data_IF_564336688390
#
_entry.id   IF_564336688390
#
_cell.length_a   1.000
_cell.length_b   1.000
_cell.length_c   1.000
_cell.angle_alpha   90.00
_cell.angle_beta   90.00
_cell.angle_gamma   90.00
#
_symmetry.space_group_name_H-M   'P 1'
#
loop_
_entity.id
_entity.type
_entity.pdbx_description
1 polymer ?
#
# COMPACT_ATOMS: atom_id res chain seq x y z
N UNK A 1 -26.95 30.44 -2.92
CA UNK A 1 -26.21 29.09 -4.11
C UNK A 1 -26.03 28.17 -3.48
N UNK A 2 -26.29 26.91 -3.76
CA UNK A 2 -25.65 26.01 -3.26
C UNK A 2 -24.03 25.80 -4.06
N UNK A 3 -23.25 25.44 -3.48
CA UNK A 3 -22.13 24.88 -4.23
C UNK A 3 -22.40 23.14 -4.28
N UNK A 4 -22.40 23.08 -5.46
CA UNK A 4 -22.44 21.25 -6.05
C UNK A 4 -20.92 21.03 -6.25
N UNK A 5 -20.44 20.67 -4.94
CA UNK A 5 -18.67 20.30 -4.64
C UNK A 5 -18.42 19.07 -5.40
N UNK A 6 -17.45 18.58 -5.68
CA UNK A 6 -17.04 17.60 -6.77
C UNK A 6 -15.98 17.07 -5.73
N UNK A 7 -16.16 15.43 -5.72
CA UNK A 7 -15.73 14.53 -5.07
C UNK A 7 -13.89 14.67 -4.45
N UNK A 8 -13.43 15.37 -5.74
CA UNK A 8 -12.08 15.50 -4.89
C UNK A 8 -11.81 16.59 -3.72
N UNK A 9 -13.00 17.85 -3.75
CA UNK A 9 -13.30 18.73 -2.50
C UNK A 9 -13.14 17.96 -1.24
N UNK A 10 -14.29 16.79 -1.30
CA UNK A 10 -14.13 16.25 -0.14
C UNK A 10 -12.99 14.60 0.23
N UNK A 11 -12.21 14.75 -1.10
CA UNK A 11 -11.16 13.83 -0.56
C UNK A 11 -9.78 14.68 0.49
N UNK A 12 -9.88 16.24 -0.07
CA UNK A 12 -9.03 17.28 0.53
C UNK A 12 -9.31 17.48 1.61
N UNK A 13 -10.64 17.57 2.06
CA UNK A 13 -11.25 18.04 3.86
C UNK A 13 -10.94 16.65 4.53
N UNK A 14 -11.12 15.33 3.76
CA UNK A 14 -10.95 14.59 4.76
C UNK A 14 -9.62 14.32 5.13
N UNK A 15 -8.70 14.11 3.71
CA UNK A 15 -7.00 14.22 3.91
C UNK A 15 -6.72 15.50 5.08
N UNK A 16 -7.38 16.37 5.19
CA UNK A 16 -6.96 17.53 6.36
C UNK A 16 -7.40 16.85 7.68
N UNK A 17 -9.00 16.65 7.82
CA UNK A 17 -8.90 15.57 8.46
C UNK A 17 -8.25 15.08 9.58
N UNK A 18 -7.82 13.86 8.77
CA UNK A 18 -6.69 12.68 9.32
C UNK A 18 -4.93 13.64 9.50
N UNK A 19 -4.86 14.65 8.75
CA UNK A 19 -3.74 15.63 9.60
C UNK A 19 -4.19 16.34 10.63
N UNK A 20 -5.07 16.86 11.23
CA UNK A 20 -5.36 17.73 12.69
C UNK A 20 -5.53 16.05 13.29
N UNK A 21 -5.54 15.00 13.06
CA UNK A 21 -5.38 14.10 14.41
C UNK A 21 -4.00 13.42 14.03
N UNK A 22 -3.02 14.16 13.52
CA UNK A 22 -1.70 13.49 13.38
C UNK A 22 -1.44 12.39 12.37
N UNK A 23 -2.66 12.48 11.67
CA UNK A 23 -1.93 11.21 10.57
C UNK A 23 -1.13 11.67 9.40
N UNK A 24 -0.22 11.21 8.83
CA UNK A 24 -0.50 11.73 8.03
C UNK A 24 -0.62 11.21 6.19
N UNK A 25 -1.19 12.42 6.00
CA UNK A 25 -2.14 11.86 4.45
C UNK A 25 -2.01 13.09 3.25
N UNK A 26 -2.25 12.71 2.32
CA UNK A 26 -2.10 13.79 1.28
C UNK A 26 -2.78 13.39 -0.03
N UNK A 27 -3.91 14.58 -0.19
CA UNK A 27 -4.70 14.29 -1.45
C UNK A 27 -4.31 14.08 -2.66
N UNK A 28 -4.81 13.18 -3.49
CA UNK A 28 -4.56 13.23 -5.04
C UNK A 28 -3.32 13.04 -5.37
N UNK A 29 -1.87 12.08 -4.51
CA UNK A 29 -0.98 11.98 -4.12
C UNK A 29 -0.73 11.19 -5.37
N UNK A 30 0.56 11.46 -6.60
CA UNK A 30 0.55 10.15 -7.75
C UNK A 30 1.88 9.94 -7.43
N UNK A 31 1.70 8.25 -7.70
CA UNK A 31 2.45 7.55 -7.44
C UNK A 31 2.65 6.46 -8.36
N UNK A 32 4.11 6.04 -8.33
CA UNK A 32 4.40 5.12 -9.70
C UNK A 32 4.37 3.48 -9.41
N UNK A 33 3.43 2.99 -9.96
CA UNK A 33 2.99 1.49 -10.08
C UNK A 33 4.43 0.43 -10.16
N UNK A 34 4.19 -0.53 -10.19
CA UNK A 34 5.54 -1.90 -10.21
C UNK A 34 5.75 -1.84 -11.73
N UNK A 35 4.56 -1.51 -12.19
CA UNK A 35 4.43 -1.53 -13.71
C UNK A 35 4.81 0.19 -14.45
N UNK A 36 5.39 0.86 -13.95
CA UNK A 36 5.92 1.77 -14.27
C UNK A 36 4.34 3.23 -14.54
N UNK A 37 3.49 2.57 -14.44
CA UNK A 37 2.46 3.66 -14.40
C UNK A 37 2.24 4.66 -13.69
N UNK A 38 1.53 5.66 -14.06
CA UNK A 38 1.23 6.48 -13.02
C UNK A 38 -0.45 6.73 -12.39
N UNK A 39 -0.44 6.02 -11.21
CA UNK A 39 -1.68 6.22 -10.42
C UNK A 39 -1.62 7.06 -9.20
N UNK A 40 -3.13 7.76 -9.50
CA UNK A 40 -3.55 8.78 -8.39
C UNK A 40 -4.79 8.07 -7.54
N UNK A 41 -4.29 7.82 -6.32
CA UNK A 41 -5.69 7.44 -5.70
C UNK A 41 -5.94 8.71 -4.93
N UNK A 42 -7.81 8.55 -4.30
CA UNK A 42 -7.91 9.99 -3.94
C UNK A 42 -7.12 10.91 -2.77
N UNK A 43 -6.98 9.44 -1.69
CA UNK A 43 -5.87 10.01 -0.60
C UNK A 43 -4.68 9.30 -0.34
N UNK A 44 -3.40 9.42 0.10
CA UNK A 44 -2.65 8.78 0.11
C UNK A 44 -2.10 9.08 1.59
N UNK A 45 -2.26 7.88 2.14
CA UNK A 45 -1.78 7.98 3.69
C UNK A 45 -0.34 7.36 4.18
N UNK A 46 -0.14 7.88 5.28
CA UNK A 46 1.36 7.12 5.56
C UNK A 46 0.79 7.07 7.40
N UNK A 47 0.10 5.65 7.12
CA UNK A 47 0.38 5.03 8.80
C UNK A 47 1.19 4.25 9.63
N UNK A 48 1.80 4.42 10.72
CA UNK A 48 2.88 3.82 11.38
C UNK A 48 3.73 2.91 10.19
N UNK A 49 4.02 3.45 9.22
CA UNK A 49 5.22 3.21 8.27
C UNK A 49 4.34 2.12 6.97
N UNK A 50 2.84 1.92 7.29
CA UNK A 50 2.15 1.41 6.13
C UNK A 50 1.39 2.30 5.54
N UNK A 51 1.76 2.43 4.09
CA UNK A 51 1.24 2.92 2.98
C UNK A 51 0.03 2.66 2.68
N UNK A 52 -1.15 3.57 2.87
CA UNK A 52 -2.87 3.26 2.63
C UNK A 52 -3.21 4.28 2.16
N UNK A 53 -3.81 3.68 0.93
CA UNK A 53 -4.97 4.53 0.11
C UNK A 53 -6.28 4.32 0.30
N UNK A 54 -6.95 5.48 0.72
CA UNK A 54 -8.33 6.02 0.46
C UNK A 54 -8.62 6.10 -0.78
N UNK A 55 -9.97 5.72 -1.82
CA UNK A 55 -10.45 5.74 -2.88
C UNK A 55 -12.07 6.19 -2.47
N UNK A 56 -12.39 7.31 -2.42
CA UNK A 56 -13.29 7.89 -1.90
C UNK A 56 -14.41 7.96 -3.25
N UNK A 57 -15.43 7.69 -2.78
CA UNK A 57 -17.29 7.90 -3.64
C UNK A 57 -18.26 8.82 -3.12
N UNK A 58 -19.30 8.85 -3.59
CA UNK A 58 -20.21 9.59 -3.72
C UNK A 58 -21.51 9.02 -3.75
N UNK A 59 -22.29 9.05 -2.58
CA UNK A 59 -23.53 7.85 -2.62
C UNK A 59 -24.82 8.38 -3.83
N UNK A 60 -24.42 8.92 -4.22
CA UNK A 60 -25.19 9.57 -5.33
C UNK A 60 -25.30 8.90 -6.30
N UNK A 61 -24.04 8.39 -6.58
CA UNK A 61 -23.27 7.64 -7.92
C UNK A 61 -23.54 6.43 -7.85
N UNK A 62 -24.17 5.94 -9.20
CA UNK A 62 -24.39 4.53 -8.92
C UNK A 62 -23.46 3.66 -8.65
N UNK A 63 -23.64 2.39 -8.01
CA UNK A 63 -22.73 1.97 -7.92
C UNK A 63 -21.38 1.94 -7.03
N UNK A 64 -21.27 3.02 -6.47
CA UNK A 64 -20.42 3.82 -5.55
C UNK A 64 -20.02 3.09 -4.40
N UNK A 65 -20.32 1.74 -4.20
CA UNK A 65 -20.10 1.23 -2.97
C UNK A 65 -19.08 0.17 -3.51
N UNK A 66 -19.73 -0.14 -4.24
CA UNK A 66 -19.00 -1.52 -5.44
C UNK A 66 -17.69 -0.88 -6.12
N UNK A 67 -17.52 0.24 -6.53
CA UNK A 67 -16.25 1.02 -6.95
C UNK A 67 -15.47 1.42 -6.24
N UNK A 68 -15.56 2.07 -5.07
CA UNK A 68 -14.80 2.21 -3.88
C UNK A 68 -13.80 0.78 -3.48
N UNK A 69 -14.72 0.09 -3.07
CA UNK A 69 -14.80 -1.11 -2.76
C UNK A 69 -13.40 -2.22 -4.00
N UNK A 70 -13.60 -2.17 -5.23
CA UNK A 70 -12.73 -2.73 -6.15
C UNK A 70 -11.65 -1.68 -6.50
N UNK A 71 -11.64 -0.15 -6.35
CA UNK A 71 -10.82 0.31 -6.58
C UNK A 71 -9.84 0.32 -5.11
N UNK A 72 -10.14 -0.11 -3.71
CA UNK A 72 -9.44 0.15 -2.94
C UNK A 72 -8.51 -1.43 -2.76
N UNK A 73 -9.42 -2.50 -3.42
CA UNK A 73 -8.23 -4.03 -3.20
C UNK A 73 -8.17 -3.56 -4.28
N UNK A 74 -8.14 -3.28 -5.14
CA UNK A 74 -6.62 -2.99 -6.83
C UNK A 74 -5.84 -2.37 -6.29
N UNK A 75 -5.56 -1.15 -5.39
CA UNK A 75 -4.51 -0.72 -4.98
C UNK A 75 -3.54 -1.80 -3.89
N UNK A 76 -4.29 -2.50 -3.57
CA UNK A 76 -3.51 -3.50 -2.40
C UNK A 76 -2.98 -4.35 -3.37
N UNK A 77 -4.07 -5.24 -4.48
CA UNK A 77 -3.63 -6.36 -5.90
C UNK A 77 -2.29 -5.82 -6.71
N UNK A 78 -2.34 -4.58 -6.49
CA UNK A 78 -1.02 -3.87 -7.62
C UNK A 78 0.13 -3.25 -6.86
N UNK A 79 0.34 -4.05 -5.43
CA UNK A 79 1.42 -3.72 -4.19
C UNK A 79 1.61 -1.93 -4.35
N UNK A 80 0.38 -1.45 -4.52
CA UNK A 80 0.80 0.07 -4.31
C UNK A 80 0.40 0.50 -2.90
N UNK A 81 -0.13 -0.14 -1.94
CA UNK A 81 -0.84 0.33 -0.65
C UNK A 81 -0.85 -1.59 0.02
N UNK A 82 -0.69 -1.18 1.18
CA UNK A 82 -0.71 -2.36 1.84
C UNK A 82 -2.15 -2.50 2.41
N UNK A 83 -2.53 -1.27 2.78
CA UNK A 83 -4.14 -1.21 3.21
C UNK A 83 -5.26 -0.35 1.87
N UNK A 84 -6.15 -0.63 1.72
CA UNK A 84 -7.03 0.00 0.57
C UNK A 84 -8.27 0.43 1.35
N UNK A 85 -8.78 1.50 1.39
CA UNK A 85 -9.69 2.03 2.55
C UNK A 85 -10.79 2.53 1.10
N UNK A 86 -12.27 2.02 1.06
CA UNK A 86 -13.29 2.56 0.53
C UNK A 86 -13.87 3.16 1.50
N UNK A 87 -14.34 4.31 1.03
CA UNK A 87 -14.62 5.61 1.64
C UNK A 87 -16.40 6.30 0.99
N UNK A 88 -17.54 5.95 1.35
CA UNK A 88 -18.62 6.26 0.95
C UNK A 88 -19.33 7.76 1.46
N UNK A 89 -19.24 8.85 0.44
CA UNK A 89 -18.80 10.36 1.46
C UNK A 89 -21.05 10.57 1.16
N UNK A 90 -21.72 10.35 2.01
CA UNK A 90 -23.20 11.23 1.57
C UNK A 90 -23.56 12.13 0.76
N UNK A 91 -24.26 12.42 0.20
CA UNK A 91 -24.68 12.70 -1.17
C UNK A 91 -24.73 14.85 -0.20
N UNK A 92 -24.97 14.83 0.68
CA UNK A 92 -25.77 16.14 1.35
C UNK A 92 -24.79 16.94 1.37
N UNK A 93 -23.44 16.38 1.39
CA UNK A 93 -21.56 17.06 1.55
C UNK A 93 -21.54 17.98 0.39
N UNK A 94 -22.41 17.83 -0.61
CA UNK A 94 -22.00 18.23 -1.70
C UNK A 94 -22.70 19.69 -2.21
N UNK A 95 -23.42 19.92 -0.72
CA UNK A 95 -24.28 21.05 -0.73
C UNK A 95 -23.97 21.87 0.80
N UNK A 96 -23.16 21.43 0.70
CA UNK A 96 -22.91 22.17 2.85
C UNK A 96 -21.82 23.30 2.33
N UNK A 97 -22.16 24.53 3.01
CA UNK A 97 -20.78 25.59 2.69
C UNK A 97 -19.74 25.39 3.26
N UNK A 98 -19.22 25.96 2.36
CA UNK A 98 -17.42 25.22 2.57
C UNK A 98 -17.48 25.38 3.55
N UNK A 99 -17.52 26.50 4.39
CA UNK A 99 -16.94 27.18 6.09
C UNK A 99 -17.40 26.03 7.29
N UNK A 100 -18.44 25.29 6.93
CA UNK A 100 -18.77 24.42 7.60
C UNK A 100 -18.45 23.25 7.36
N UNK A 101 -17.97 22.71 5.83
CA UNK A 101 -17.96 21.29 5.35
C UNK A 101 -16.95 20.45 5.87
N UNK A 102 -15.83 21.16 6.52
CA UNK A 102 -15.09 20.35 7.56
C UNK A 102 -15.38 19.34 8.86
N UNK A 103 -16.10 20.55 9.86
CA UNK A 103 -17.00 20.28 10.54
C UNK A 103 -17.89 19.34 10.25
N UNK A 104 -19.10 19.67 9.28
CA UNK A 104 -20.02 18.67 9.20
C UNK A 104 -19.60 17.08 8.34
N UNK A 105 -18.38 17.17 7.73
CA UNK A 105 -17.61 16.09 6.94
C UNK A 105 -16.91 15.35 8.22
N UNK A 106 -16.81 15.95 9.53
CA UNK A 106 -16.24 15.17 10.62
C UNK A 106 -17.09 14.52 11.32
N UNK A 107 -18.18 14.91 11.52
CA UNK A 107 -19.48 13.81 12.31
C UNK A 107 -20.57 12.93 11.21
N UNK A 108 -20.07 13.34 10.06
CA UNK A 108 -21.02 12.76 8.66
C UNK A 108 -20.99 10.92 8.71
N UNK A 109 -21.89 10.61 8.40
CA UNK A 109 -21.92 9.21 8.85
C UNK A 109 -21.02 8.27 7.16
N UNK A 110 -20.17 8.53 7.60
CA UNK A 110 -19.45 7.90 6.11
C UNK A 110 -19.56 5.97 6.50
N UNK A 111 -19.63 5.71 5.18
CA UNK A 111 -19.99 4.77 4.97
C UNK A 111 -17.93 4.13 4.44
N UNK A 112 -17.57 3.18 5.47
CA UNK A 112 -16.24 2.93 4.92
C UNK A 112 -15.70 1.16 5.00
N UNK A 113 -15.11 0.90 4.64
CA UNK A 113 -14.42 -0.81 4.48
C UNK A 113 -12.77 -0.92 3.96
N UNK A 114 -12.42 -1.24 4.60
CA UNK A 114 -10.58 -1.84 4.49
C UNK A 114 -10.91 -2.93 3.60
N UNK A 115 -9.70 -2.93 3.30
CA UNK A 115 -9.00 -4.49 2.03
C UNK A 115 -7.50 -4.06 2.35
N UNK A 116 -6.98 -5.64 2.80
CA UNK A 116 -5.28 -5.45 2.92
C UNK A 116 -5.15 -7.55 2.48
N UNK A 117 -4.30 -7.89 2.19
CA UNK A 117 -3.86 -9.22 2.46
C UNK A 117 -4.62 -9.88 3.20
N UNK A 118 -4.61 -9.84 4.31
CA UNK A 118 -5.45 -10.33 5.17
C UNK A 118 -7.53 -10.81 4.82
N UNK A 119 -7.53 -9.89 3.76
CA UNK A 119 -8.76 -9.83 3.50
C UNK A 119 -9.47 -8.45 3.63
N UNK A 120 -10.59 -8.58 3.13
CA UNK A 120 -11.87 -7.53 2.74
C UNK A 120 -12.79 -6.98 4.12
N UNK A 121 -12.82 -6.14 5.10
CA UNK A 121 -13.86 -6.10 5.70
C UNK A 121 -15.29 -5.74 5.25
N UNK A 122 -16.24 -6.22 5.99
CA UNK A 122 -17.58 -5.78 5.20
C UNK A 122 -17.72 -4.00 5.68
N UNK A 123 -18.29 -3.22 4.86
CA UNK A 123 -18.44 -1.77 5.03
C UNK A 123 -19.65 -1.80 6.38
N UNK A 124 -18.96 -0.65 7.03
CA UNK A 124 -19.86 -0.11 8.00
C UNK A 124 -19.89 1.23 7.79
N UNK A 125 -20.83 1.44 8.79
CA UNK A 125 -21.02 3.29 9.12
C UNK A 125 -20.37 4.06 9.83
N UNK A 126 -19.77 4.98 10.13
CA UNK A 126 -19.81 6.00 11.06
C UNK A 126 -19.08 7.34 10.93
N UNK A 127 -18.60 7.93 11.77
CA UNK A 127 -17.67 9.38 11.33
C UNK A 127 -16.32 9.01 11.02
N UNK A 128 -15.62 9.84 10.56
CA UNK A 128 -14.62 10.15 10.29
C UNK A 128 -13.50 9.41 11.78
N UNK A 129 -13.81 9.49 13.21
CA UNK A 129 -13.64 8.58 13.98
C UNK A 129 -13.32 7.07 13.80
N UNK A 130 -14.51 7.26 13.47
CA UNK A 130 -14.73 5.35 13.37
C UNK A 130 -13.74 4.79 12.34
N UNK A 131 -13.50 6.00 11.26
CA UNK A 131 -12.64 5.75 10.38
C UNK A 131 -10.74 5.21 10.48
N UNK A 132 -10.50 6.12 11.57
CA UNK A 132 -9.36 6.51 12.15
C UNK A 132 -9.39 4.98 13.16
N UNK A 133 -10.56 4.28 13.78
CA UNK A 133 -10.14 3.09 14.41
C UNK A 133 -10.34 1.97 13.57
N UNK A 134 -11.11 1.87 12.24
CA UNK A 134 -10.68 1.12 11.55
C UNK A 134 -9.48 1.45 10.72
N UNK A 135 -8.93 2.09 10.90
CA UNK A 135 -7.41 2.40 10.29
C UNK A 135 -6.66 1.39 11.78
N UNK A 136 -6.38 1.48 12.67
CA UNK A 136 -5.44 1.04 13.80
C UNK A 136 -6.45 -0.71 13.51
N UNK A 137 -7.15 -0.96 13.72
CA UNK A 137 -7.41 -2.18 13.76
C UNK A 137 -7.02 -3.51 12.47
N UNK A 138 -7.59 -2.85 11.83
CA UNK A 138 -6.52 -2.95 10.19
C UNK A 138 -4.90 -3.26 9.96
N UNK A 139 -4.52 -2.37 10.86
CA UNK A 139 -2.92 -2.08 10.99
C UNK A 139 -2.64 -3.07 11.88
N UNK A 140 -2.90 -3.50 13.34
CA UNK A 140 -3.29 -4.21 14.44
C UNK A 140 -3.29 -5.31 13.93
N UNK A 141 -4.73 -6.36 13.14
CA UNK A 141 -4.52 -7.64 12.45
C UNK A 141 -3.35 -7.95 11.19
N UNK A 142 -2.67 -6.36 10.37
CA UNK A 142 -1.82 -7.17 9.43
C UNK A 142 -0.45 -7.21 10.59
N UNK A 143 0.07 -6.50 11.59
CA UNK A 143 1.29 -6.25 12.20
C UNK A 143 0.84 -7.58 13.54
N UNK A 144 0.44 -8.58 13.36
CA UNK A 144 -0.10 -9.64 14.82
C UNK A 144 1.43 -10.61 14.26
N UNK A 145 1.78 -11.07 15.22
CA UNK A 145 3.18 -11.47 14.97
C UNK A 145 3.11 -12.92 13.98
N UNK A 146 2.37 -13.72 13.95
CA UNK A 146 1.45 -14.71 12.88
C UNK A 146 1.87 -14.27 11.58
N UNK A 147 1.20 -13.19 11.31
CA UNK A 147 1.58 -11.99 10.06
C UNK A 147 2.96 -12.11 9.95
N UNK A 148 3.52 -11.52 10.36
CA UNK A 148 4.65 -10.83 10.67
C UNK A 148 5.80 -12.09 10.52
N UNK A 149 5.40 -13.33 11.24
CA UNK A 149 6.05 -14.63 10.99
C UNK A 149 6.25 -15.44 9.50
N UNK A 150 4.50 -15.37 9.09
CA UNK A 150 4.77 -15.86 7.39
C UNK A 150 5.09 -14.78 6.51
N UNK A 151 5.26 -13.50 6.72
CA UNK A 151 6.02 -12.82 5.73
C UNK A 151 7.67 -12.76 5.61
N UNK A 152 7.78 -12.96 7.09
CA UNK A 152 9.40 -13.91 7.62
C UNK A 152 10.18 -14.83 6.78
N UNK A 153 9.28 -15.61 6.71
CA UNK A 153 9.40 -16.97 6.55
C UNK A 153 9.47 -17.24 4.67
N UNK A 154 8.47 -16.13 3.86
CA UNK A 154 8.06 -16.75 2.75
C UNK A 154 10.06 -15.42 2.71
N UNK A 155 9.81 -14.60 2.75
CA UNK A 155 10.90 -13.87 2.63
C UNK A 155 12.55 -14.55 2.50
N UNK A 156 12.18 -15.34 3.53
CA UNK A 156 13.60 -16.20 3.91
C UNK A 156 13.59 -17.45 2.95
N UNK A 157 12.93 -17.73 2.35
CA UNK A 157 12.60 -18.82 1.16
C UNK A 157 12.84 -18.30 0.02
N UNK A 158 12.23 -16.56 -0.59
CA UNK A 158 12.56 -16.38 -1.60
C UNK A 158 14.30 -16.18 -1.60
N UNK A 159 14.83 -15.45 -0.47
CA UNK A 159 16.09 -15.63 -0.23
C UNK A 159 17.07 -16.62 -0.86
N UNK A 160 16.59 -17.77 -0.11
CA UNK A 160 17.78 -19.05 -0.41
C UNK A 160 17.82 -19.32 -1.12
N UNK A 161 16.47 -19.19 -2.22
CA UNK A 161 16.42 -19.70 -3.95
C UNK A 161 16.42 -19.27 -4.43
N UNK A 162 16.91 -17.29 -4.50
CA UNK A 162 17.60 -16.54 -5.15
C UNK A 162 19.05 -17.01 -4.97
N UNK A 163 19.72 -16.97 -3.72
CA UNK A 163 20.75 -17.36 -3.51
C UNK A 163 21.32 -18.43 -4.27
N UNK A 164 20.85 -20.26 -3.90
CA UNK A 164 20.80 -21.29 -4.34
C UNK A 164 20.88 -21.08 -5.90
N UNK A 165 20.08 -19.79 -6.55
CA UNK A 165 20.29 -19.57 -8.67
C UNK A 165 21.85 -18.96 -8.80
N UNK A 166 21.81 -18.16 -7.88
CA UNK A 166 22.99 -17.57 -7.96
C UNK A 166 24.36 -18.24 -7.82
N UNK A 167 24.53 -18.66 -7.07
CA UNK A 167 25.32 -19.46 -6.13
C UNK A 167 26.09 -20.86 -7.48
N UNK A 168 25.28 -20.78 -8.73
CA UNK A 168 25.20 -21.62 -9.91
C UNK A 168 25.57 -20.71 -10.98
N UNK A 169 25.25 -19.54 -10.85
CA UNK A 169 25.21 -18.70 -11.86
C UNK A 169 27.27 -17.95 -12.50
N UNK A 170 27.78 -18.21 -13.41
CA UNK A 170 29.16 -18.02 -13.81
C UNK A 170 29.54 -16.94 -13.42
N UNK A 171 28.74 -15.47 -13.50
CA UNK A 171 28.42 -14.26 -13.66
C UNK A 171 28.45 -13.29 -11.96
N UNK A 172 27.87 -14.51 -10.75
CA UNK A 172 27.81 -14.52 -9.55
C UNK A 172 28.87 -13.67 -8.69
N UNK A 173 30.44 -14.31 -8.89
CA UNK A 173 31.20 -14.31 -7.99
C UNK A 173 31.88 -12.92 -8.40
N UNK A 174 31.90 -12.55 -9.63
CA UNK A 174 32.26 -11.19 -10.02
C UNK A 174 31.55 -9.91 -9.79
N UNK A 175 30.18 -10.05 -9.68
CA UNK A 175 29.23 -9.42 -9.57
C UNK A 175 28.94 -9.18 -7.56
N UNK A 176 29.34 -9.88 -7.17
CA UNK A 176 29.20 -10.28 -5.75
C UNK A 176 30.54 -9.73 -5.38
N UNK A 177 31.95 -9.79 -5.71
CA UNK A 177 33.42 -9.23 -5.85
C UNK A 177 33.03 -7.53 -6.20
N UNK A 178 32.25 -7.05 -6.58
CA UNK A 178 32.22 -5.71 -6.92
C UNK A 178 31.23 -4.70 -6.60
N UNK A 179 30.40 -5.43 -5.89
CA UNK A 179 29.11 -5.16 -4.72
C UNK A 179 29.62 -4.73 -3.37
N UNK A 180 30.76 -5.88 -2.92
CA UNK A 180 31.31 -5.87 -1.76
C UNK A 180 32.24 -5.27 -1.57
N UNK A 181 33.21 -4.73 -2.86
CA UNK A 181 34.31 -3.91 -2.70
C UNK A 181 36.09 -4.74 -2.68
N UNK A 182 35.22 -6.31 -3.70
CA UNK A 182 36.65 -7.10 -3.60
C UNK A 182 36.97 -6.94 -3.92
N UNK A 183 38.61 -6.67 -4.42
CA UNK A 183 39.39 -6.28 -5.66
C UNK A 183 40.02 -7.40 -6.32
N UNK A 184 40.00 -8.57 -5.30
CA UNK A 184 40.60 -9.75 -6.54
C UNK A 184 39.88 -11.11 -5.78
N UNK A 185 39.89 -11.68 -6.45
CA UNK A 185 38.74 -12.84 -6.27
C UNK A 185 39.55 -14.16 -6.72
N UNK A 186 40.09 -14.97 -5.00
CA UNK A 186 40.92 -15.96 -5.34
C UNK A 186 40.27 -16.96 -6.44
N UNK A 187 41.55 -17.13 -6.71
CA UNK A 187 41.71 -17.72 -8.50
C UNK A 187 42.11 -19.34 -8.12
N UNK A 188 40.71 -20.01 -8.38
CA UNK A 188 40.54 -21.44 -8.21
C UNK A 188 41.76 -22.20 -9.46
N UNK A 189 42.84 -22.34 -8.74
CA UNK A 189 43.93 -23.52 -9.48
C UNK A 189 43.10 -24.41 -9.83
N UNK A 190 42.80 -24.44 -10.95
CA UNK A 190 42.41 -26.00 -12.09
C UNK A 190 43.70 -26.90 -11.74
N UNK A 191 43.69 -28.08 -11.17
CA UNK A 191 44.61 -29.02 -10.65
C UNK A 191 44.60 -29.57 -12.26
N UNK A 192 45.72 -29.18 -12.13
CA UNK A 192 46.38 -29.79 -14.02
C UNK A 192 46.44 -31.44 -13.66
N UNK A 193 45.52 -32.78 -13.85
CA UNK A 193 45.55 -33.87 -13.73
C UNK A 193 46.44 -34.07 -14.74
N UNK A 194 47.91 -34.02 -14.39
CA UNK A 194 48.86 -34.98 -15.23
C UNK A 194 48.48 -36.47 -15.33
N UNK A 195 48.29 -36.61 -16.69
CA UNK A 195 48.26 -37.72 -16.89
C UNK A 195 49.46 -38.32 -17.90
N UNK A 196 50.21 -39.11 -16.51
CA UNK A 196 51.27 -40.00 -17.05
C UNK A 196 50.26 -41.35 -17.69
N UNK A 197 50.56 -41.04 -18.40
CA UNK A 197 50.87 -42.40 -19.43
C UNK A 197 52.25 -42.21 -19.70
N UNK A 198 52.57 -43.48 -18.74
CA UNK A 198 53.65 -44.30 -19.17
C UNK A 198 53.48 -45.91 -19.84
N UNK A 199 54.11 -46.22 -20.68
CA UNK A 199 54.43 -47.59 -21.08
C UNK A 199 53.62 -48.81 -20.84
#
# INVERSE_FOLDING_TARGET
MSADYRQEVLNVILAQLLQDRGIVSVPEGIIKSIDNRRRMPDVLVDFLGLRMMIEGEVSDQRDAEERALKSAQRRVEEGLAHIGLAVIYPEFLRSVPFEQLKDTLADSPLKVAATSEAGISGLTSGNVEHLIDMLYKTYEQLTEEDVVAQAVAIIDAAVEKAAAVLRYSPAFPEAAAQILGIRELPIKKKKVEDDENDD
#
